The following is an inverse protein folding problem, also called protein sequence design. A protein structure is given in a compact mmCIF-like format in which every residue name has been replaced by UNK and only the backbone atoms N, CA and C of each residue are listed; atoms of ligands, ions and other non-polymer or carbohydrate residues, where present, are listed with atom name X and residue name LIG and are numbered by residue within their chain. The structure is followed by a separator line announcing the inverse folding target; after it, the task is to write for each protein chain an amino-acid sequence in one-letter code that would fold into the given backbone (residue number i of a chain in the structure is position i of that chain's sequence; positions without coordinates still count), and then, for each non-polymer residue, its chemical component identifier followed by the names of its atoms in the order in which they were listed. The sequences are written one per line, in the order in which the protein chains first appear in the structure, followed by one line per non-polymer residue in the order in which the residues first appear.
data_IF_045744869771
#
_entry.id   IF_045744869771
#
_cell.length_a   1.000
_cell.length_b   1.000
_cell.length_c   1.000
_cell.angle_alpha   90.00
_cell.angle_beta   90.00
_cell.angle_gamma   90.00
#
_symmetry.space_group_name_H-M   'P 1'
#
loop_
_entity.id
_entity.type
_entity.pdbx_description
1 polymer ?
#
# COMPACT_ATOMS: atom_id res chain seq x y z
N UNK A 1 10.91 -10.03 12.51
CA UNK A 1 10.02 -9.83 12.20
C UNK A 1 9.99 -10.05 10.37
N UNK A 2 9.33 -11.11 9.95
CA UNK A 2 8.93 -11.60 8.45
C UNK A 2 8.52 -10.10 7.62
N UNK A 3 9.40 -9.10 7.97
CA UNK A 3 9.05 -8.23 6.37
C UNK A 3 9.44 -9.15 5.15
N UNK A 4 8.05 -8.67 4.52
CA UNK A 4 8.09 -9.55 3.40
C UNK A 4 7.25 -8.42 2.18
N UNK A 5 7.12 -7.43 2.24
CA UNK A 5 6.87 -6.10 1.40
C UNK A 5 8.31 -5.97 1.30
N UNK A 6 9.46 -5.99 0.16
CA UNK A 6 10.36 -5.11 -0.74
C UNK A 6 10.24 -3.98 -0.88
N UNK A 7 11.16 -3.35 -1.36
CA UNK A 7 11.53 -2.05 -1.81
C UNK A 7 10.34 -1.42 -2.26
N UNK A 8 10.59 -2.24 -3.34
CA UNK A 8 9.44 -1.79 -4.75
C UNK A 8 8.33 -1.99 -4.62
N UNK A 9 7.92 -3.38 -4.06
CA UNK A 9 6.17 -3.49 -3.24
C UNK A 9 5.27 -2.30 -2.46
N UNK A 10 6.68 -2.08 -1.34
CA UNK A 10 6.53 -1.02 -0.55
C UNK A 10 6.51 0.60 -1.31
N UNK A 11 7.15 0.57 -2.41
CA UNK A 11 7.07 1.86 -3.24
C UNK A 11 5.81 2.49 -4.03
N UNK A 12 5.39 0.82 -4.87
CA UNK A 12 3.95 0.99 -5.22
C UNK A 12 2.91 0.73 -4.39
N UNK A 13 2.78 0.53 -3.26
CA UNK A 13 1.70 0.27 -2.10
C UNK A 13 1.33 2.27 -1.37
N UNK A 14 3.22 2.51 -1.39
CA UNK A 14 2.73 4.35 -0.94
C UNK A 14 2.42 5.02 -1.76
N UNK A 15 2.74 4.61 -3.36
CA UNK A 15 2.27 5.44 -4.22
C UNK A 15 0.99 5.30 -4.87
N UNK A 16 0.34 3.73 -4.58
CA UNK A 16 -1.16 3.99 -5.14
C UNK A 16 -1.80 4.09 -3.78
N UNK A 17 -1.64 4.10 -2.62
CA UNK A 17 -2.39 4.62 -1.45
C UNK A 17 -2.07 6.19 -1.53
N UNK A 18 -1.41 6.47 -1.84
CA UNK A 18 -1.43 7.94 -2.19
C UNK A 18 -2.16 8.81 -2.61
N UNK A 19 -1.92 7.83 -4.19
CA UNK A 19 -2.98 8.76 -5.53
C UNK A 19 -4.36 8.55 -4.15
N UNK A 20 -5.23 7.33 -4.04
CA UNK A 20 -6.29 7.10 -3.27
C UNK A 20 -6.60 7.80 -2.73
N UNK A 21 -5.59 8.08 -1.95
CA UNK A 21 -6.21 8.96 -0.65
C UNK A 21 -6.64 10.40 -0.82
N UNK A 22 -5.27 11.01 -1.75
CA UNK A 22 -5.67 12.33 -2.15
C UNK A 22 -6.87 12.44 -3.15
N UNK A 23 -7.02 11.50 -4.29
CA UNK A 23 -8.59 11.93 -4.80
C UNK A 23 -9.45 11.30 -3.61
N UNK A 24 -9.79 10.49 -2.62
CA UNK A 24 -10.36 10.40 -1.74
C UNK A 24 -10.91 12.09 -0.70
N UNK A 25 -9.68 12.49 -0.74
CA UNK A 25 -9.91 13.84 -0.19
C UNK A 25 -10.62 14.82 -0.88
N UNK A 26 -9.87 14.80 -2.24
CA UNK A 26 -10.69 15.84 -3.05
C UNK A 26 -11.45 15.45 -3.30
N UNK A 27 -12.17 14.66 -3.36
CA UNK A 27 -13.90 14.16 -3.44
C UNK A 27 -14.54 14.82 -2.04
N UNK A 28 -13.91 14.44 -0.85
CA UNK A 28 -14.67 15.20 0.17
C UNK A 28 -14.33 16.85 0.37
N UNK A 29 -13.63 17.34 -0.25
CA UNK A 29 -13.31 18.66 -0.34
C UNK A 29 -14.68 19.16 -1.55
N UNK A 30 -15.58 18.23 -1.89
CA UNK A 30 -15.86 18.75 -3.31
C UNK A 30 -15.26 19.21 -4.94
N UNK A 31 -14.08 18.83 -4.80
CA UNK A 31 -13.35 19.03 -6.36
C UNK A 31 -13.19 18.01 -7.35
N UNK A 32 -13.55 16.49 -6.73
CA UNK A 32 -13.80 15.65 -7.60
C UNK A 32 -15.10 14.84 -7.08
N UNK A 33 -16.14 15.19 -8.15
CA UNK A 33 -17.30 14.37 -8.18
C UNK A 33 -17.39 12.63 -8.34
N UNK A 34 -17.11 12.36 -6.69
CA UNK A 34 -17.77 11.13 -6.67
C UNK A 34 -18.45 11.02 -5.61
N UNK A 35 -19.34 10.01 -5.82
CA UNK A 35 -20.40 9.58 -4.75
C UNK A 35 -19.90 9.31 -3.83
N UNK A 36 -20.45 9.24 -2.19
CA UNK A 36 -19.59 9.42 -0.90
C UNK A 36 -19.11 8.24 -0.76
N UNK A 37 -19.96 7.06 -1.70
CA UNK A 37 -19.51 5.42 -1.01
C UNK A 37 -18.45 5.12 -1.94
N UNK A 38 -18.08 5.72 -3.22
CA UNK A 38 -17.01 5.78 -3.25
C UNK A 38 -15.77 6.12 -2.94
N UNK A 39 -15.93 7.21 -2.74
CA UNK A 39 -14.98 8.29 -1.62
C UNK A 39 -14.90 7.68 -0.42
N UNK A 40 -15.53 7.07 -0.01
CA UNK A 40 -14.89 6.47 1.41
C UNK A 40 -14.30 5.17 1.53
N UNK A 41 -14.36 4.36 0.42
CA UNK A 41 -14.00 3.33 -0.22
C UNK A 41 -12.66 3.46 -0.54
N UNK A 42 -12.33 4.28 -1.24
CA UNK A 42 -10.98 4.93 -1.80
C UNK A 42 -9.91 5.41 -0.41
N UNK A 43 -10.61 6.28 0.43
CA UNK A 43 -10.11 6.21 1.65
C UNK A 43 -9.67 5.20 2.12
N UNK A 44 -10.96 3.85 2.43
CA UNK A 44 -10.46 2.53 2.93
C UNK A 44 -9.53 1.99 2.40
N UNK A 45 -9.31 1.83 1.28
CA UNK A 45 -8.05 1.20 0.28
C UNK A 45 -6.92 2.02 0.45
N UNK A 46 -6.77 3.55 0.86
CA UNK A 46 -5.69 3.79 1.07
C UNK A 46 -4.85 3.43 1.99
N UNK A 47 -5.84 3.59 3.24
CA UNK A 47 -5.35 3.28 4.44
C UNK A 47 -4.48 2.00 4.75
N UNK A 48 -5.16 0.98 3.79
CA UNK A 48 -4.54 -0.46 3.69
C UNK A 48 -3.67 -0.45 3.17
N UNK A 49 -3.16 0.09 1.84
CA UNK A 49 -2.01 -0.05 1.26
C UNK A 49 -1.06 0.54 2.24
N UNK A 50 -1.21 2.41 2.95
CA UNK A 50 -0.10 2.62 3.43
C UNK A 50 0.20 2.09 4.65
N UNK A 51 -0.48 1.43 5.20
CA UNK A 51 -0.17 0.46 6.53
C UNK A 51 0.39 -0.50 5.90
N UNK A 52 0.06 -1.09 5.21
CA UNK A 52 0.96 -2.40 5.25
C UNK A 52 2.28 -2.00 4.64
N UNK A 53 2.33 -1.16 3.41
CA UNK A 53 3.86 -0.24 3.10
C UNK A 53 4.49 0.37 4.43
N UNK A 54 3.90 0.74 5.21
CA UNK A 54 4.56 1.21 6.51
C UNK A 54 5.04 -0.05 7.67
N UNK A 55 3.83 -0.14 7.52
CA UNK A 55 4.91 -1.74 8.43
C UNK A 55 5.89 -2.93 7.66
N UNK A 56 5.76 -3.00 6.54
CA UNK A 56 6.63 -3.90 5.88
C UNK A 56 6.33 -4.84 5.61
N UNK A 57 5.43 -5.35 6.20
CA UNK A 57 4.48 -6.51 6.15
C UNK A 57 2.89 -6.76 5.67
N UNK A 58 2.30 -7.57 5.02
CA UNK A 58 1.77 -7.97 4.77
C UNK A 58 0.86 -9.10 4.79
N UNK A 59 -0.36 -9.55 5.71
CA UNK A 59 -0.62 -10.69 6.25
C UNK A 59 -1.08 -11.94 5.22
N UNK A 60 -1.70 -11.05 3.91
CA UNK A 60 -1.77 -11.73 3.27
C UNK A 60 -0.92 -12.75 2.52
N UNK A 61 0.52 -11.83 2.14
CA UNK A 61 1.77 -12.63 1.63
C UNK A 61 2.27 -13.81 2.60
N UNK A 62 2.04 -13.36 3.88
CA UNK A 62 2.50 -14.52 5.25
C UNK A 62 1.55 -15.74 4.94
N UNK A 63 -0.07 -15.60 4.65
CA UNK A 63 -0.63 -16.59 4.67
C UNK A 63 -0.05 -17.54 3.05
N UNK A 64 0.19 -16.91 1.99
CA UNK A 64 0.61 -17.34 1.02
C UNK A 64 2.28 -17.71 0.91
N UNK A 65 3.09 -17.44 2.04
CA UNK A 65 4.46 -17.31 1.71
C UNK A 65 5.06 -16.82 0.81
N UNK A 66 4.81 -16.09 0.26
CA UNK A 66 5.30 -15.03 -0.75
C UNK A 66 5.85 -13.89 0.12
N UNK A 67 7.30 -13.76 -0.48
CA UNK A 67 8.44 -12.61 -0.24
C UNK A 67 8.46 -11.49 -1.36
N UNK A 68 8.35 -10.71 -1.27
CA UNK A 68 8.87 -9.40 -2.37
C UNK A 68 9.72 -9.01 -2.03
N UNK A 69 10.52 -9.06 -0.95
CA UNK A 69 11.82 -8.73 -0.77
C UNK A 69 13.16 -9.06 -1.64
N UNK A 70 13.83 -8.13 -2.21
CA UNK A 70 15.01 -8.37 -3.45
C UNK A 70 15.68 -9.99 -2.44
N UNK A 71 15.71 -10.92 -3.17
CA UNK A 71 16.83 -12.08 -2.71
C UNK A 71 18.45 -11.47 -2.69
N UNK A 72 18.93 -12.12 -1.38
CA UNK A 72 20.46 -11.43 -0.88
C UNK A 72 21.21 -11.97 -2.16
N UNK A 73 21.48 -10.97 -3.20
CA UNK A 73 22.72 -11.29 -3.60
C UNK A 73 23.93 -11.24 -2.99
N UNK A 74 24.32 -12.49 -2.41
CA UNK A 74 25.43 -12.68 -2.11
C UNK A 74 26.91 -11.29 -1.48
N UNK A 75 26.64 -10.92 -0.86
CA UNK A 75 27.80 -10.25 -0.01
C UNK A 75 28.81 -11.35 -0.30
N UNK A 76 29.72 -12.27 -0.87
CA UNK A 76 30.87 -12.89 -0.84
C UNK A 76 31.79 -11.47 -1.30
N UNK A 77 32.27 -11.00 -0.25
CA UNK A 77 33.49 -10.36 -0.04
C UNK A 77 33.22 -9.34 1.87
#
# INVERSE_FOLDING_TARGET
MDQNVGITDKRVRTALGAVSGIVSLASLAGVVPLPGIASLALGIAALIMLGTAATGFCGLYALLGVDTCPASTGGSR
#
